data_IF_620786105997
#
_entry.id   IF_620786105997
#
_cell.length_a   1.000
_cell.length_b   1.000
_cell.length_c   1.000
_cell.angle_alpha   90.00
_cell.angle_beta   90.00
_cell.angle_gamma   90.00
#
_symmetry.space_group_name_H-M   'P 1'
#
loop_
_entity.id
_entity.type
_entity.pdbx_description
1 polymer ?
#
# COMPACT_ATOMS: atom_id res chain seq x y z
N UNK A 1 14.44 -32.01 17.21
CA UNK A 1 13.17 -31.60 16.23
C UNK A 1 14.11 -30.15 15.30
N UNK A 2 13.98 -30.27 13.91
CA UNK A 2 14.64 -28.54 13.57
C UNK A 2 13.07 -27.95 13.77
N UNK A 3 13.00 -26.82 14.38
CA UNK A 3 12.49 -25.93 14.72
C UNK A 3 11.80 -24.98 13.27
N UNK A 4 10.75 -25.39 12.65
CA UNK A 4 10.64 -24.47 11.60
C UNK A 4 10.10 -22.88 11.74
N UNK A 5 10.59 -22.11 11.26
CA UNK A 5 10.57 -20.76 11.17
C UNK A 5 8.99 -20.48 10.61
N UNK A 6 7.79 -19.41 11.62
CA UNK A 6 6.61 -19.64 10.97
C UNK A 6 6.23 -17.63 11.05
N UNK A 7 6.42 -17.52 9.87
CA UNK A 7 6.46 -16.22 9.76
C UNK A 7 4.22 -15.67 9.58
N UNK A 8 3.92 -15.08 10.00
CA UNK A 8 2.63 -14.10 10.61
C UNK A 8 2.57 -13.26 9.46
N UNK A 9 1.51 -13.46 8.66
CA UNK A 9 1.43 -12.21 7.35
C UNK A 9 -0.04 -11.50 7.99
N UNK A 10 -0.16 -10.74 8.17
CA UNK A 10 -1.14 -9.84 8.83
C UNK A 10 -1.95 -8.80 7.20
N UNK A 11 -2.96 -8.64 7.06
CA UNK A 11 -3.05 -7.72 5.91
C UNK A 11 -4.63 -7.51 6.70
N UNK A 12 -5.29 -6.48 6.35
CA UNK A 12 -6.42 -5.96 6.43
C UNK A 12 -7.25 -6.05 5.57
N UNK A 13 -8.57 -6.81 6.32
CA UNK A 13 -9.75 -7.21 5.09
C UNK A 13 -9.92 -6.00 4.08
N UNK A 14 -9.74 -4.71 4.12
CA UNK A 14 -10.15 -3.21 2.86
C UNK A 14 -9.26 -4.08 1.78
N UNK A 15 -8.61 -4.58 1.98
CA UNK A 15 -7.44 -4.76 0.84
C UNK A 15 -7.33 -5.72 0.32
N UNK A 16 -8.49 -7.10 0.68
CA UNK A 16 -9.20 -8.52 -0.15
C UNK A 16 -10.41 -8.02 -0.55
N UNK A 17 -10.82 -7.15 -1.17
CA UNK A 17 -11.70 -6.89 -1.82
C UNK A 17 -12.20 -7.80 -3.46
N UNK A 18 -13.20 -7.97 -3.77
CA UNK A 18 -13.02 -9.00 -4.70
C UNK A 18 -12.36 -8.49 -6.47
N UNK A 19 -12.25 -6.95 -6.11
CA UNK A 19 -11.40 -6.55 -7.11
C UNK A 19 -10.35 -6.69 -7.16
N UNK A 20 -9.12 -6.31 -5.63
CA UNK A 20 -8.14 -6.21 -5.73
C UNK A 20 -7.19 -7.57 -5.72
N UNK A 21 -6.47 -7.53 -6.65
CA UNK A 21 -6.01 -9.11 -6.73
C UNK A 21 -3.99 -8.93 -6.26
N UNK A 22 -3.85 -7.34 -6.34
CA UNK A 22 -2.34 -7.29 -6.06
C UNK A 22 -2.21 -7.53 -4.45
N UNK A 23 -2.79 -7.36 -3.46
CA UNK A 23 -2.47 -8.00 -2.51
C UNK A 23 -2.46 -9.26 -2.06
N UNK A 24 -3.38 -10.27 -3.30
CA UNK A 24 -3.98 -10.98 -3.34
C UNK A 24 -2.02 -12.05 -3.35
N UNK A 25 -2.12 -11.56 -4.53
CA UNK A 25 -0.76 -12.07 -5.61
C UNK A 25 0.43 -11.82 -4.42
N UNK A 26 0.54 -10.03 -3.75
CA UNK A 26 2.19 -10.65 -2.83
C UNK A 26 1.67 -11.63 -1.94
N UNK A 27 0.67 -11.74 -0.96
CA UNK A 27 0.40 -12.94 -0.44
C UNK A 27 1.40 -14.08 -0.88
N UNK A 28 0.73 -14.23 -2.21
CA UNK A 28 0.92 -15.49 -2.73
C UNK A 28 2.75 -15.77 -2.91
N UNK A 29 3.09 -14.50 -3.08
CA UNK A 29 5.00 -14.47 -3.69
C UNK A 29 5.55 -14.88 -2.65
N UNK A 30 4.58 -14.80 -0.63
CA UNK A 30 4.83 -14.70 0.33
C UNK A 30 5.32 -16.04 0.74
N UNK A 31 4.03 -16.84 -0.28
CA UNK A 31 4.20 -17.89 0.32
C UNK A 31 4.95 -19.08 -0.20
N UNK A 32 5.24 -18.63 -1.54
CA UNK A 32 6.18 -19.42 -2.44
C UNK A 32 7.48 -19.44 -1.65
N UNK A 33 8.26 -18.30 -1.42
CA UNK A 33 9.30 -17.67 -0.70
C UNK A 33 9.30 -18.70 0.21
N UNK A 34 8.38 -18.23 1.06
CA UNK A 34 8.55 -19.23 2.60
C UNK A 34 8.63 -20.71 2.70
N UNK A 35 7.97 -21.46 1.65
CA UNK A 35 8.39 -22.53 1.23
C UNK A 35 9.85 -22.96 0.95
N UNK A 36 10.19 -22.54 -0.38
CA UNK A 36 11.34 -22.30 -0.69
C UNK A 36 12.71 -22.12 0.77
N UNK A 37 12.22 -21.37 1.80
CA UNK A 37 13.36 -21.84 2.58
C UNK A 37 13.05 -21.92 3.92
N UNK A 38 11.63 -23.28 3.54
CA UNK A 38 11.27 -24.06 4.46
C UNK A 38 10.46 -23.46 5.63
N UNK A 39 9.89 -22.11 5.58
CA UNK A 39 9.31 -21.36 6.63
C UNK A 39 8.03 -21.92 6.39
N UNK A 40 7.15 -21.73 7.82
CA UNK A 40 5.84 -22.23 7.51
C UNK A 40 5.28 -19.93 7.40
N UNK A 41 3.91 -20.44 6.52
CA UNK A 41 3.06 -19.20 6.12
C UNK A 41 2.01 -18.93 7.48
N UNK A 42 1.57 -18.69 8.26
CA UNK A 42 0.32 -18.20 8.74
C UNK A 42 -0.39 -16.66 8.35
N UNK A 43 -1.76 -16.78 8.06
CA UNK A 43 -2.17 -15.37 7.82
C UNK A 43 -3.03 -14.95 8.35
N UNK A 44 -3.21 -13.93 9.16
CA UNK A 44 -4.72 -12.97 9.91
C UNK A 44 -5.20 -12.24 8.95
N UNK A 45 -6.65 -12.12 8.66
CA UNK A 45 -7.29 -11.26 7.97
C UNK A 45 -7.66 -10.21 9.24
N UNK A 46 -7.24 -9.12 9.23
CA UNK A 46 -7.22 -8.32 10.39
C UNK A 46 -8.92 -7.28 9.85
N UNK A 47 -9.51 -7.08 10.57
CA UNK A 47 -11.33 -6.53 10.82
C UNK A 47 -11.06 -5.20 10.71
N UNK A 48 -11.92 -3.83 10.77
CA UNK A 48 -11.76 -2.95 10.87
C UNK A 48 -11.98 -2.54 12.35
N UNK A 49 -13.03 -3.40 12.85
CA UNK A 49 -13.40 -3.55 14.48
C UNK A 49 -11.79 -3.60 15.01
N UNK A 50 -10.64 -4.82 14.79
CA UNK A 50 -9.47 -4.93 15.23
C UNK A 50 -8.52 -3.69 15.05
N UNK A 51 -8.13 -3.08 14.75
CA UNK A 51 -7.76 -2.11 14.53
C UNK A 51 -8.06 -0.76 15.24
N UNK A 52 -9.42 -1.04 15.13
CA UNK A 52 -10.14 0.42 16.04
C UNK A 52 -10.17 0.16 17.35
N UNK A 53 -10.48 -1.52 18.03
CA UNK A 53 -9.50 -1.37 19.36
C UNK A 53 -8.59 -2.25 19.85
N UNK A 54 -7.47 -2.11 18.96
CA UNK A 54 -5.99 -2.56 19.44
C UNK A 54 -6.45 -4.29 19.76
N UNK A 55 -7.34 -5.08 18.87
CA UNK A 55 -7.11 -6.28 19.60
C UNK A 55 -6.20 -6.92 18.28
N UNK A 56 -5.26 -7.72 19.22
CA UNK A 56 -4.11 -8.46 18.54
C UNK A 56 -5.22 -9.73 17.80
N UNK A 57 -4.28 -9.95 16.34
CA UNK A 57 -4.11 -11.56 15.32
C UNK A 57 -3.97 -12.24 16.39
N UNK A 58 -5.21 -13.72 15.82
CA UNK A 58 -4.56 -14.38 16.17
C UNK A 58 -3.27 -15.11 16.62
N UNK A 59 -2.33 -15.40 15.97
CA UNK A 59 -1.03 -15.87 15.63
C UNK A 59 -0.33 -15.22 16.56
N UNK A 60 -0.40 -14.32 16.79
CA UNK A 60 0.35 -12.86 17.81
C UNK A 60 0.10 -13.45 18.78
N UNK A 61 -1.26 -13.58 19.39
CA UNK A 61 -2.23 -13.96 21.16
C UNK A 61 -1.21 -15.39 21.01
N UNK A 62 -1.14 -16.35 20.64
CA UNK A 62 -1.11 -17.63 20.58
C UNK A 62 0.59 -17.96 20.68
N UNK A 63 1.14 -16.88 20.40
CA UNK A 63 2.92 -16.81 19.99
C UNK A 63 3.28 -17.61 19.18
N UNK A 64 2.15 -17.94 17.89
CA UNK A 64 2.03 -18.76 17.12
C UNK A 64 3.57 -18.66 15.80
N UNK A 65 4.14 -17.36 15.87
CA UNK A 65 4.86 -16.57 14.81
C UNK A 65 6.04 -15.94 15.11
N UNK A 66 7.37 -16.34 14.90
CA UNK A 66 8.48 -16.18 14.75
C UNK A 66 9.11 -14.58 14.24
N UNK A 67 8.06 -14.33 13.42
CA UNK A 67 8.18 -12.92 12.60
C UNK A 67 7.30 -12.85 12.18
N UNK A 68 6.31 -11.30 11.47
CA UNK A 68 5.52 -10.84 11.12
C UNK A 68 5.89 -9.58 10.03
N UNK A 69 4.82 -10.13 8.79
CA UNK A 69 5.04 -9.54 7.78
C UNK A 69 3.50 -8.44 7.89
N UNK A 70 3.51 -7.26 8.37
CA UNK A 70 2.49 -6.28 7.59
C UNK A 70 2.67 -6.08 6.34
N UNK A 71 0.87 -6.29 5.85
CA UNK A 71 0.38 -6.00 3.82
C UNK A 71 -0.32 -4.88 4.20
N UNK A 72 0.32 -3.82 3.28
CA UNK A 72 -0.87 -2.61 3.05
C UNK A 72 -0.87 -1.88 4.20
N UNK A 73 -0.90 -0.76 4.26
CA UNK A 73 -1.16 0.39 5.12
C UNK A 73 -1.93 0.25 6.67
N UNK A 74 -1.66 0.30 7.69
CA UNK A 74 -2.63 0.20 8.79
C UNK A 74 -2.51 1.42 9.51
N UNK A 75 -3.08 1.69 10.35
CA UNK A 75 -3.35 3.14 11.19
C UNK A 75 -1.85 2.72 11.74
N UNK A 76 -1.47 3.90 12.24
CA UNK A 76 -0.26 4.27 13.21
C UNK A 76 -0.05 3.91 14.64
N UNK A 77 -1.18 4.03 15.00
CA UNK A 77 -1.60 3.28 16.48
C UNK A 77 -1.38 2.56 16.82
N UNK A 78 -2.34 1.46 15.87
CA UNK A 78 -2.49 0.34 15.57
C UNK A 78 -1.16 -0.73 15.64
N UNK A 79 -0.36 0.13 14.75
CA UNK A 79 1.22 -0.53 14.73
C UNK A 79 1.81 -0.09 15.42
N UNK A 80 1.80 0.83 16.12
CA UNK A 80 2.10 0.58 17.70
C UNK A 80 2.02 -0.13 18.68
N UNK A 81 0.63 -0.01 18.68
CA UNK A 81 0.25 -1.23 19.51
C UNK A 81 0.50 -2.35 19.62
N UNK A 82 0.71 -2.97 18.09
CA UNK A 82 1.24 -4.16 18.18
C UNK A 82 2.66 -4.48 18.32
N UNK A 83 3.59 -4.16 18.03
CA UNK A 83 4.81 -3.28 17.94
C UNK A 83 5.46 -3.42 19.60
N UNK A 84 4.36 -2.97 20.56
CA UNK A 84 4.31 -2.86 22.01
C UNK A 84 4.59 -4.35 22.69
N UNK A 85 3.88 -5.21 22.28
CA UNK A 85 2.64 -6.25 22.81
C UNK A 85 4.02 -7.79 21.97
N UNK A 86 4.78 -7.49 21.29
CA UNK A 86 5.62 -8.18 20.38
C UNK A 86 7.19 -8.05 20.40
N UNK A 87 8.34 -9.05 20.46
CA UNK A 87 9.62 -8.63 20.59
C UNK A 87 10.21 -9.39 19.57
N UNK A 88 9.22 -9.88 18.28
CA UNK A 88 9.46 -10.39 17.15
C UNK A 88 10.23 -9.31 16.14
N UNK A 89 10.77 -9.82 14.91
CA UNK A 89 10.93 -9.08 14.07
C UNK A 89 9.76 -8.60 12.95
N UNK A 90 9.60 -7.03 12.82
CA UNK A 90 7.97 -6.85 11.69
C UNK A 90 8.89 -6.39 10.69
N UNK A 91 8.37 -6.74 9.63
CA UNK A 91 8.43 -6.07 8.28
C UNK A 91 7.06 -5.58 7.75
N UNK A 92 7.19 -4.00 7.06
CA UNK A 92 6.37 -3.91 6.17
C UNK A 92 6.78 -4.26 5.20
N UNK A 93 5.02 -3.93 4.10
CA UNK A 93 5.49 -4.38 2.97
C UNK A 93 4.23 -3.52 2.35
N UNK A 94 4.66 -2.84 0.87
CA UNK A 94 3.85 -1.78 0.32
C UNK A 94 3.01 -0.62 1.19
N UNK A 95 4.28 -0.46 2.34
CA UNK A 95 3.87 0.74 3.08
C UNK A 95 5.52 0.97 4.02
N UNK A 96 5.50 2.27 4.72
CA UNK A 96 6.48 2.70 5.37
C UNK A 96 5.74 3.24 6.83
N UNK A 97 6.36 3.59 7.83
CA UNK A 97 6.20 4.17 8.80
C UNK A 97 7.25 5.08 9.20
N UNK A 98 7.17 6.53 9.83
CA UNK A 98 8.86 6.81 9.92
C UNK A 98 8.96 6.95 11.27
N UNK A 99 8.44 6.75 12.23
CA UNK A 99 8.08 6.90 13.87
C UNK A 99 8.32 5.28 14.21
N UNK A 100 7.87 4.19 13.54
CA UNK A 100 7.95 2.58 14.19
C UNK A 100 8.66 2.16 12.76
N UNK A 101 9.54 2.37 11.83
CA UNK A 101 10.06 1.45 10.89
C UNK A 101 11.39 0.67 11.68
N UNK A 102 11.06 -0.48 11.53
CA UNK A 102 12.53 -1.28 11.83
C UNK A 102 12.94 -1.60 9.87
N UNK A 103 11.96 -2.50 9.14
CA UNK A 103 12.30 -2.38 7.87
C UNK A 103 10.94 -2.28 7.30
N UNK A 104 11.08 -1.76 6.20
CA UNK A 104 10.05 -1.66 5.05
C UNK A 104 10.46 -1.98 3.39
N UNK A 105 9.70 -2.97 2.89
CA UNK A 105 9.97 -3.15 1.35
C UNK A 105 8.91 -2.41 0.59
N UNK A 106 9.52 -1.56 -0.50
CA UNK A 106 8.22 -0.45 -0.68
C UNK A 106 8.34 -0.62 -2.60
N UNK A 107 7.60 -0.76 -3.32
CA UNK A 107 7.68 -0.28 -4.70
C UNK A 107 8.08 1.35 -4.47
N UNK A 108 8.89 1.39 -5.60
CA UNK A 108 9.11 3.06 -6.10
C UNK A 108 8.51 3.59 -7.25
N UNK A 109 6.97 3.69 -6.14
CA UNK A 109 5.84 4.49 -6.65
C UNK A 109 6.12 6.01 -7.25
N UNK A 110 7.09 6.69 -6.25
CA UNK A 110 7.36 7.81 -6.97
C UNK A 110 8.32 7.83 -8.55
N UNK A 111 9.21 7.03 -8.68
CA UNK A 111 9.92 6.88 -10.09
C UNK A 111 8.92 6.48 -11.05
N UNK A 112 8.43 5.59 -10.78
CA UNK A 112 7.45 4.75 -11.26
C UNK A 112 6.72 5.58 -12.07
N UNK A 113 6.14 6.24 -11.37
CA UNK A 113 5.15 7.51 -12.03
C UNK A 113 5.53 8.51 -12.18
N UNK A 114 6.77 8.94 -12.23
CA UNK A 114 7.27 9.56 -12.89
C UNK A 114 7.81 9.21 -14.41
N UNK A 115 8.28 8.00 -14.49
CA UNK A 115 8.46 8.03 -16.08
C UNK A 115 7.09 7.50 -16.83
N UNK A 116 6.54 6.82 -16.10
CA UNK A 116 5.36 7.08 -16.88
C UNK A 116 4.70 8.63 -17.34
N UNK A 117 4.64 9.62 -16.43
CA UNK A 117 4.01 10.64 -16.79
C UNK A 117 4.75 11.06 -17.99
N UNK A 118 6.31 10.93 -17.62
CA UNK A 118 7.57 11.57 -18.61
C UNK A 118 7.30 10.48 -20.48
N UNK A 119 7.09 9.46 -20.40
CA UNK A 119 6.79 8.87 -21.63
C UNK A 119 5.28 9.20 -22.21
N UNK A 120 4.25 9.55 -21.14
CA UNK A 120 3.01 10.73 -21.91
C UNK A 120 3.38 11.92 -22.61
N UNK A 121 3.84 12.57 -22.00
CA UNK A 121 4.89 13.84 -22.88
C UNK A 121 5.64 13.55 -23.74
N UNK A 122 6.61 13.01 -23.61
CA UNK A 122 7.10 11.91 -25.34
C UNK A 122 6.36 11.85 -26.36
N UNK A 123 4.98 11.52 -25.65
CA UNK A 123 4.21 11.19 -27.11
C UNK A 123 3.13 12.29 -27.26
N UNK A 124 3.46 13.14 -26.86
CA UNK A 124 2.92 14.34 -27.48
C UNK A 124 1.85 14.59 -26.43
N UNK A 125 1.21 13.97 -25.22
CA UNK A 125 -0.07 14.52 -24.75
C UNK A 125 0.74 15.51 -23.45
N UNK A 126 -0.05 16.83 -23.59
CA UNK A 126 0.75 17.80 -22.51
C UNK A 126 -0.36 17.94 -21.13
N UNK A 127 -1.33 17.80 -21.57
CA UNK A 127 -2.97 17.94 -20.78
C UNK A 127 -3.10 16.38 -20.14
N UNK A 128 -2.54 16.13 -18.96
CA UNK A 128 -2.91 14.76 -18.16
C UNK A 128 -3.40 14.72 -16.96
N UNK A 129 -3.77 14.19 -16.27
CA UNK A 129 -5.06 14.00 -15.09
C UNK A 129 -4.19 12.86 -14.11
N UNK A 130 -4.27 12.75 -12.77
CA UNK A 130 -3.64 12.13 -11.62
C UNK A 130 -5.12 11.40 -11.38
N UNK A 131 -5.45 10.49 -11.31
CA UNK A 131 -6.53 9.53 -10.85
C UNK A 131 -6.12 8.67 -9.55
N UNK A 132 -6.31 9.43 -8.12
CA UNK A 132 -5.96 8.61 -7.00
C UNK A 132 -6.20 9.60 -5.99
N UNK A 133 -6.35 8.81 -4.72
CA UNK A 133 -6.73 9.91 -3.49
C UNK A 133 -5.57 9.85 -2.71
N UNK A 134 -4.53 11.44 -2.84
CA UNK A 134 -3.78 11.60 -2.23
C UNK A 134 -3.34 11.47 -0.90
N UNK A 135 -4.29 11.63 -0.21
CA UNK A 135 -4.21 11.30 1.04
C UNK A 135 -4.54 9.80 1.80
N UNK A 136 -5.23 9.06 1.07
CA UNK A 136 -5.39 7.91 1.27
C UNK A 136 -4.65 7.08 1.61
N UNK A 137 -3.22 7.09 1.17
CA UNK A 137 -1.94 5.54 1.21
C UNK A 137 -0.77 7.13 0.90
N UNK A 138 0.43 6.58 2.01
CA UNK A 138 1.97 6.47 1.38
C UNK A 138 2.08 6.63 -0.23
N UNK A 139 1.90 4.99 -0.21
CA UNK A 139 2.09 4.84 -2.09
C UNK A 139 1.24 5.49 -2.80
N UNK A 140 0.02 6.32 -2.46
CA UNK A 140 -0.59 6.91 -3.67
C UNK A 140 -0.02 8.40 -3.76
N UNK A 141 0.44 8.97 -2.46
CA UNK A 141 1.01 10.14 -2.03
C UNK A 141 2.41 10.07 -3.26
N UNK A 142 3.16 8.91 -3.21
CA UNK A 142 4.51 9.06 -3.31
C UNK A 142 4.20 8.85 -5.26
N UNK A 143 3.23 8.10 -5.45
CA UNK A 143 2.68 8.33 -7.06
C UNK A 143 2.32 9.58 -7.57
N UNK A 144 1.32 10.36 -6.66
CA UNK A 144 1.58 11.74 -7.16
C UNK A 144 2.56 12.74 -7.26
N UNK A 145 3.20 12.57 -6.27
CA UNK A 145 4.48 13.53 -6.22
C UNK A 145 5.67 13.20 -7.48
N UNK A 146 5.42 11.99 -8.00
CA UNK A 146 6.06 11.61 -9.16
C UNK A 146 5.25 12.15 -10.28
N UNK A 147 4.14 12.06 -10.35
CA UNK A 147 3.41 12.66 -11.40
C UNK A 147 3.28 14.31 -11.52
N UNK A 148 3.77 14.98 -10.16
CA UNK A 148 3.58 16.43 -10.03
C UNK A 148 5.21 16.78 -10.31
N UNK A 149 6.22 16.62 -10.25
CA UNK A 149 7.18 16.38 -10.51
C UNK A 149 7.42 16.66 -12.02
N UNK A 150 6.94 15.37 -13.12
CA UNK A 150 6.94 15.62 -13.86
C UNK A 150 6.21 16.75 -14.50
N UNK A 151 4.96 17.22 -14.33
CA UNK A 151 4.51 18.07 -14.79
C UNK A 151 5.23 19.39 -14.86
N UNK A 152 5.99 19.56 -13.35
CA UNK A 152 6.50 20.88 -13.02
C UNK A 152 7.79 21.12 -14.12
N UNK A 153 8.40 19.59 -14.45
CA UNK A 153 9.16 20.18 -15.25
C UNK A 153 9.31 20.23 -17.04
N UNK A 154 7.89 20.25 -17.61
CA UNK A 154 7.11 20.30 -17.92
C UNK A 154 6.66 21.35 -18.93
N UNK A 155 6.78 22.28 -17.41
CA UNK A 155 5.96 23.53 -17.00
C UNK A 155 4.59 23.48 -17.78
N UNK A 156 3.83 22.26 -17.53
CA UNK A 156 3.00 22.14 -17.75
C UNK A 156 1.79 22.76 -16.79
N UNK A 157 0.28 22.58 -17.15
CA UNK A 157 -0.50 23.51 -15.76
C UNK A 157 -1.03 22.60 -15.16
N UNK A 158 -0.62 22.47 -13.74
CA UNK A 158 -1.18 21.75 -12.76
C UNK A 158 -2.87 21.87 -12.32
N UNK A 159 -3.65 21.11 -12.33
CA UNK A 159 -5.19 22.05 -12.13
C UNK A 159 -5.39 20.99 -11.57
N UNK A 160 -6.64 21.81 -10.16
CA UNK A 160 -7.53 21.09 -9.27
C UNK A 160 -7.96 20.16 -9.82
N UNK A 161 -9.27 20.18 -10.54
CA UNK A 161 -9.88 19.53 -11.32
C UNK A 161 -9.77 17.99 -11.92
N UNK A 162 -8.49 17.91 -12.17
CA UNK A 162 -7.65 17.34 -12.57
C UNK A 162 -6.96 16.06 -12.02
N UNK A 163 -7.23 16.68 -10.76
CA UNK A 163 -6.54 15.67 -9.19
C UNK A 163 -7.86 14.86 -9.13
N UNK A 164 -8.50 13.53 -9.46
CA UNK A 164 -9.61 13.14 -9.45
C UNK A 164 -9.47 11.73 -8.48
N UNK A 165 -10.24 12.29 -7.31
CA UNK A 165 -10.08 11.00 -6.15
C UNK A 165 -10.72 9.78 -6.72
N UNK A 166 -10.32 8.56 -5.91
CA UNK A 166 -10.85 7.15 -6.75
C UNK A 166 -11.47 6.44 -5.39
N UNK A 167 -11.00 6.69 -4.15
CA UNK A 167 -11.57 6.52 -2.88
C UNK A 167 -12.20 7.39 -1.82
N UNK A 168 -12.99 7.16 -0.74
CA UNK A 168 -13.33 8.02 0.33
C UNK A 168 -12.36 7.93 1.17
N UNK A 169 -12.93 8.30 2.54
CA UNK A 169 -11.86 8.63 3.87
C UNK A 169 -11.79 7.16 4.50
N UNK A 170 -12.07 6.09 3.56
CA UNK A 170 -12.37 4.59 4.18
C UNK A 170 -11.49 3.95 3.77
N UNK A 171 -11.19 4.13 3.21
CA UNK A 171 -10.07 3.73 1.42
C UNK A 171 -10.77 2.88 0.78
N UNK A 172 -12.37 3.30 0.49
CA UNK A 172 -13.63 2.38 -0.24
C UNK A 172 -13.85 3.08 -1.64
N UNK A 173 -13.50 2.50 -2.96
CA UNK A 173 -13.68 3.20 -3.95
C UNK A 173 -14.78 3.78 -3.98
N UNK A 174 -14.49 5.08 -4.66
CA UNK A 174 -16.10 5.81 -5.01
C UNK A 174 -15.80 5.89 -6.95
N UNK A 175 -17.43 6.47 -7.40
CA UNK A 175 -17.33 6.50 -8.47
C UNK A 175 -16.75 7.86 -8.55
N UNK A 176 -15.67 7.84 -9.76
CA UNK A 176 -15.13 8.74 -10.28
C UNK A 176 -15.95 10.16 -11.09
N UNK A 177 -15.21 11.43 -10.61
CA UNK A 177 -16.11 12.46 -10.83
C UNK A 177 -15.10 13.08 -11.93
N UNK A 178 -15.43 13.16 -13.30
CA UNK A 178 -14.76 12.97 -14.13
C UNK A 178 -14.98 14.37 -14.35
N UNK A 179 -13.67 15.24 -14.51
CA UNK A 179 -13.93 16.54 -15.24
C UNK A 179 -14.31 17.18 -16.36
N UNK A 180 -15.45 18.34 -16.30
CA UNK A 180 -15.64 18.99 -16.85
C UNK A 180 -14.69 19.22 -18.63
N UNK A 181 -13.85 19.60 -17.76
CA UNK A 181 -12.29 20.01 -19.32
C UNK A 181 -11.64 19.06 -19.36
N UNK A 182 -11.48 17.80 -20.38
CA UNK A 182 -10.95 16.45 -20.53
C UNK A 182 -10.11 16.91 -20.42
N UNK A 183 -8.59 16.06 -19.90
CA UNK A 183 -7.27 16.02 -20.02
C UNK A 183 -7.69 14.70 -21.37
N UNK A 184 -6.04 14.98 -21.88
CA UNK A 184 -5.79 14.01 -23.32
C UNK A 184 -5.00 12.86 -22.34
N UNK A 185 -4.97 13.03 -21.56
CA UNK A 185 -4.56 11.18 -20.60
C UNK A 185 -4.48 11.12 -19.42
N UNK A 186 -4.24 10.22 -18.72
CA UNK A 186 -4.82 10.04 -17.26
C UNK A 186 -3.95 8.79 -16.81
N UNK A 187 -3.42 9.39 -15.99
CA UNK A 187 -2.44 8.66 -14.89
C UNK A 187 -3.51 7.86 -13.54
N UNK A 188 -2.83 7.15 -12.81
CA UNK A 188 -2.85 6.23 -11.63
C UNK A 188 -1.76 5.48 -11.20
#
# INVERSE_FOLDING_TARGET
GERFINVGVIISEKFLDDYDTFYWRIYQEIALAADEKQCMVTVDVLKKNMEDYNILPRSVINNAVDAIIIIGELSHDYIKFIKSQVSIPIVFLDFYDKDIADNAVVTDNFYGMYILTEYLFENGFNNIAYVGSIHSTSSIMDRYCGYYKAIIQHGATLRDDWIIEDRDAEGSRIELKIPSHMPEAFVC
#
